data_IF_096259821967
#
_entry.id   IF_096259821967
#
_cell.length_a   1.000
_cell.length_b   1.000
_cell.length_c   1.000
_cell.angle_alpha   90.00
_cell.angle_beta   90.00
_cell.angle_gamma   90.00
#
_symmetry.space_group_name_H-M   'P 1'
#
loop_
_entity.id
_entity.type
_entity.pdbx_description
1 polymer ?
#
# COMPACT_ATOMS: atom_id res chain seq x y z
N UNK A 1 -2.32 3.08 2.71
CA UNK A 1 -0.95 2.20 3.12
C UNK A 1 -0.86 0.77 2.65
N UNK A 2 -1.80 -0.33 3.09
CA UNK A 2 -2.37 -1.41 2.78
C UNK A 2 -2.78 -1.54 1.01
N UNK A 3 -3.23 -0.87 0.86
CA UNK A 3 -3.83 -0.25 -0.70
C UNK A 3 -2.63 -0.30 -1.77
N UNK A 4 -1.47 0.49 -1.53
CA UNK A 4 -0.55 0.86 -2.46
C UNK A 4 0.61 -0.56 -1.98
N UNK A 5 0.73 -1.59 -1.12
CA UNK A 5 1.41 -2.20 -0.58
C UNK A 5 0.61 -3.54 -2.08
N UNK A 6 -0.04 -3.58 -1.48
CA UNK A 6 -1.29 -4.90 -2.66
C UNK A 6 -1.33 -4.03 -4.05
N UNK A 7 -1.31 -2.64 -4.81
CA UNK A 7 -1.00 -2.32 -5.79
C UNK A 7 0.36 -3.01 -6.25
N UNK A 8 1.51 -2.51 -5.62
CA UNK A 8 3.00 -2.90 -5.92
C UNK A 8 3.03 -4.20 -6.13
N UNK A 9 2.49 -5.47 -5.24
CA UNK A 9 2.11 -6.76 -5.23
C UNK A 9 1.62 -7.25 -6.49
N UNK A 10 0.16 -7.21 -6.33
CA UNK A 10 -0.53 -7.88 -7.28
C UNK A 10 -0.86 -6.60 -8.50
N UNK A 11 -0.36 -5.85 -8.75
CA UNK A 11 -0.66 -4.85 -10.12
C UNK A 11 -1.59 -3.82 -10.41
N UNK A 12 -2.29 -3.73 -9.26
CA UNK A 12 -3.38 -2.75 -8.91
C UNK A 12 -4.80 -3.28 -9.50
N UNK A 13 -4.94 -4.36 -10.69
CA UNK A 13 -5.83 -4.76 -10.89
C UNK A 13 -6.54 -6.20 -11.20
N UNK A 14 -7.68 -6.66 -10.78
CA UNK A 14 -8.56 -7.26 -10.46
C UNK A 14 -8.31 -8.38 -11.84
N UNK A 15 -7.85 -9.33 -11.81
CA UNK A 15 -7.92 -10.68 -13.00
C UNK A 15 -7.33 -11.69 -12.24
N UNK A 16 -8.14 -13.32 -12.97
CA UNK A 16 -8.42 -14.48 -12.57
C UNK A 16 -7.18 -14.83 -11.76
N UNK A 17 -6.25 -14.73 -12.57
CA UNK A 17 -5.39 -14.92 -12.29
C UNK A 17 -4.25 -14.46 -10.60
N UNK A 18 -4.75 -13.01 -10.91
CA UNK A 18 -4.04 -12.22 -9.25
C UNK A 18 -4.95 -12.89 -8.42
N UNK A 19 -6.27 -12.62 -8.59
CA UNK A 19 -7.03 -13.30 -7.62
C UNK A 19 -6.70 -14.69 -6.80
N UNK A 20 -6.45 -15.46 -7.95
CA UNK A 20 -5.81 -16.83 -7.64
C UNK A 20 -4.68 -16.80 -6.77
N UNK A 21 -3.91 -16.28 -7.29
CA UNK A 21 -2.58 -16.08 -6.22
C UNK A 21 -3.12 -15.78 -5.40
N UNK A 22 -3.67 -14.30 -5.08
CA UNK A 22 -4.16 -13.47 -3.66
C UNK A 22 -4.56 -15.02 -2.75
N UNK A 23 -5.62 -15.60 -3.33
CA UNK A 23 -6.66 -16.64 -2.12
C UNK A 23 -5.76 -17.95 -1.89
N UNK A 24 -4.25 -18.00 -2.49
CA UNK A 24 -2.98 -19.08 -2.00
C UNK A 24 -1.99 -18.53 -1.29
N UNK A 25 -1.86 -16.90 -1.11
CA UNK A 25 -1.21 -16.55 -0.46
C UNK A 25 -1.85 -16.31 0.56
N UNK A 26 -3.42 -15.63 1.03
CA UNK A 26 -3.87 -15.45 2.07
C UNK A 26 -4.12 -17.16 2.86
N UNK A 27 -4.37 -17.69 2.28
CA UNK A 27 -4.42 -19.50 2.87
C UNK A 27 -2.96 -19.52 3.13
N UNK A 28 -1.92 -19.52 2.19
CA UNK A 28 -0.53 -19.97 3.06
C UNK A 28 -0.28 -18.66 4.15
N UNK A 29 -1.08 -17.92 4.48
CA UNK A 29 -0.64 -16.76 5.52
C UNK A 29 -1.20 -17.39 6.89
N UNK A 30 -2.29 -17.85 6.58
CA UNK A 30 -3.01 -17.91 7.57
C UNK A 30 -2.35 -19.75 8.42
N UNK A 31 -1.49 -19.91 7.77
CA UNK A 31 -0.94 -21.78 8.16
C UNK A 31 0.55 -21.08 8.40
N UNK A 32 0.96 -20.10 8.03
CA UNK A 32 2.31 -19.99 8.87
C UNK A 32 2.32 -19.06 10.39
N UNK A 33 3.11 -20.16 11.32
CA UNK A 33 2.96 -19.65 13.00
C UNK A 33 3.78 -18.24 12.81
N UNK A 34 3.39 -17.40 13.60
CA UNK A 34 3.79 -16.15 13.93
C UNK A 34 5.64 -16.00 14.83
N UNK A 35 5.92 -16.68 13.62
CA UNK A 35 7.69 -16.65 14.48
C UNK A 35 9.01 -16.24 13.35
N UNK A 36 10.15 -16.41 13.97
CA UNK A 36 11.08 -15.84 12.77
C UNK A 36 11.22 -16.85 11.37
N UNK A 37 10.77 -18.16 11.47
CA UNK A 37 11.47 -18.79 10.77
C UNK A 37 10.37 -18.71 9.33
N UNK A 38 8.80 -19.03 10.18
CA UNK A 38 7.44 -18.05 8.92
C UNK A 38 8.20 -16.46 8.18
N UNK A 39 8.64 -15.60 8.98
CA UNK A 39 9.51 -14.59 8.60
C UNK A 39 10.16 -14.48 7.67
N UNK A 40 11.28 -15.25 7.86
CA UNK A 40 12.46 -15.93 7.36
C UNK A 40 11.94 -16.79 5.44
N UNK A 41 10.81 -17.36 5.81
CA UNK A 41 9.95 -17.90 4.54
C UNK A 41 9.69 -17.28 3.69
N UNK A 42 8.50 -15.76 4.39
CA UNK A 42 8.12 -15.23 4.05
C UNK A 42 9.19 -14.01 2.76
N UNK A 43 10.66 -13.51 3.90
CA UNK A 43 11.42 -13.29 2.98
C UNK A 43 12.10 -14.19 1.51
N UNK A 44 12.53 -15.02 2.11
CA UNK A 44 12.86 -16.07 1.10
C UNK A 44 11.51 -16.42 -0.20
N UNK A 45 10.34 -15.75 -0.07
CA UNK A 45 9.48 -16.44 -1.21
C UNK A 45 9.33 -15.03 -1.75
N UNK A 46 8.75 -13.61 -0.96
CA UNK A 46 8.18 -12.85 -1.30
C UNK A 46 9.60 -11.86 -1.96
N UNK A 47 10.74 -11.70 -1.52
CA UNK A 47 11.89 -10.54 -2.11
C UNK A 47 12.67 -11.73 -3.32
N UNK A 48 12.27 -13.22 -3.46
CA UNK A 48 13.32 -14.20 -4.33
C UNK A 48 13.83 -13.47 -5.97
N UNK A 49 12.45 -12.72 -6.45
CA UNK A 49 11.90 -12.66 -7.53
C UNK A 49 12.53 -11.14 -7.95
N UNK A 50 12.86 -9.78 -6.87
CA UNK A 50 13.18 -9.06 -7.21
C UNK A 50 15.17 -8.65 -7.98
N UNK A 51 15.03 -8.83 -8.68
CA UNK A 51 16.33 -8.50 -9.25
C UNK A 51 16.48 -6.51 -9.40
N UNK A 52 17.66 -6.55 -8.67
CA UNK A 52 18.03 -4.78 -8.68
C UNK A 52 17.80 -4.18 -9.65
N UNK A 53 17.96 -4.48 -11.04
CA UNK A 53 17.90 -3.77 -12.39
C UNK A 53 16.58 -3.50 -13.25
N UNK A 54 15.64 -4.51 -12.68
CA UNK A 54 14.10 -4.15 -13.76
C UNK A 54 13.34 -4.02 -12.54
N UNK A 55 13.36 -4.40 -11.16
CA UNK A 55 12.06 -4.14 -10.11
C UNK A 55 11.71 -2.90 -9.76
N UNK A 56 10.53 -2.42 -9.45
CA UNK A 56 10.17 -1.42 -8.62
C UNK A 56 10.73 -0.98 -7.26
N UNK A 57 11.04 -2.28 -6.54
CA UNK A 57 11.33 -2.76 -5.02
C UNK A 57 12.62 -3.05 -5.38
N UNK A 58 13.78 -2.84 -4.54
CA UNK A 58 15.17 -3.60 -4.87
C UNK A 58 15.14 -4.69 -3.40
N UNK A 59 15.66 -6.03 -3.44
CA UNK A 59 15.96 -6.66 -2.91
C UNK A 59 15.61 -6.44 -1.70
N UNK A 60 16.61 -5.37 -0.87
CA UNK A 60 16.93 -4.59 0.29
C UNK A 60 15.84 -4.30 0.76
N UNK A 61 15.15 -3.19 0.71
CA UNK A 61 13.87 -2.86 0.90
C UNK A 61 12.94 -4.05 1.02
N UNK A 62 12.74 -4.66 -0.17
CA UNK A 62 11.13 -5.97 0.12
C UNK A 62 11.76 -6.36 1.57
N UNK A 63 13.12 -6.66 1.67
CA UNK A 63 13.56 -7.09 3.33
C UNK A 63 13.23 -6.97 4.11
N UNK A 64 13.73 -5.00 4.22
CA UNK A 64 13.19 -3.90 5.59
C UNK A 64 11.44 -4.00 5.02
N UNK A 65 10.74 -4.10 4.11
CA UNK A 65 9.70 -4.08 4.20
C UNK A 65 8.61 -5.30 5.47
N UNK A 66 9.28 -6.38 5.18
CA UNK A 66 8.64 -7.72 5.69
C UNK A 66 9.35 -7.83 7.18
N UNK A 67 10.44 -7.35 7.62
CA UNK A 67 11.09 -7.18 8.77
C UNK A 67 10.46 -6.21 10.03
N UNK A 68 9.77 -4.94 9.11
CA UNK A 68 8.92 -3.91 9.73
C UNK A 68 7.59 -4.31 10.06
N UNK A 69 6.89 -5.02 8.72
CA UNK A 69 5.51 -5.21 9.05
C UNK A 69 5.12 -6.76 8.71
N UNK A 70 6.11 -7.32 8.61
CA UNK A 70 5.79 -8.70 8.61
C UNK A 70 4.53 -9.41 9.94
N UNK A 71 5.45 -8.96 11.08
CA UNK A 71 5.04 -9.73 12.15
C UNK A 71 3.05 -8.57 12.63
N UNK A 72 2.91 -7.24 12.01
CA UNK A 72 2.00 -7.08 12.12
C UNK A 72 0.63 -7.68 10.68
N UNK A 73 1.50 -8.12 9.47
CA UNK A 73 0.23 -8.55 8.80
C UNK A 73 0.40 -10.24 9.04
N UNK A 74 1.28 -10.99 9.58
CA UNK A 74 0.73 -12.54 10.26
C UNK A 74 -0.53 -11.75 11.57
N UNK A 75 0.03 -11.15 12.17
CA UNK A 75 -1.00 -10.41 13.04
C UNK A 75 -2.44 -10.78 13.00
N UNK A 76 -2.48 -9.83 11.75
CA UNK A 76 -3.72 -9.07 11.25
C UNK A 76 -4.16 -10.60 10.45
N UNK A 77 -3.50 -11.35 9.58
CA UNK A 77 -3.83 -13.03 9.12
C UNK A 77 -4.39 -13.52 9.96
N UNK A 78 -3.94 -14.19 11.16
CA UNK A 78 -4.51 -15.16 12.48
C UNK A 78 -5.89 -14.35 13.22
N UNK A 79 -6.04 -13.38 13.58
CA UNK A 79 -6.84 -12.45 14.10
C UNK A 79 -8.13 -12.08 13.05
N UNK A 80 -8.05 -12.17 11.82
CA UNK A 80 -8.79 -11.45 10.87
C UNK A 80 -10.32 -12.44 10.75
N UNK A 81 -11.61 -12.22 11.14
CA UNK A 81 -12.59 -12.69 10.82
C UNK A 81 -13.39 -13.08 9.68
N UNK A 82 -12.78 -11.45 8.41
CA UNK A 82 -13.23 -11.83 7.42
C UNK A 82 -12.82 -13.17 7.04
N UNK A 83 -13.87 -14.08 6.06
CA UNK A 83 -14.05 -14.90 5.34
C UNK A 83 -12.46 -14.58 4.43
N UNK A 84 -11.63 -15.71 3.99
CA UNK A 84 -10.46 -16.21 3.49
C UNK A 84 -11.00 -15.88 2.13
N UNK A 85 -11.81 -15.93 1.89
CA UNK A 85 -12.55 -16.31 0.63
C UNK A 85 -13.17 -14.78 0.00
N UNK A 86 -13.12 -13.76 1.14
CA UNK A 86 -13.15 -12.58 0.66
C UNK A 86 -12.20 -11.58 1.01
N UNK A 87 -11.18 -11.91 1.51
CA UNK A 87 -10.17 -11.03 2.10
C UNK A 87 -9.57 -10.54 0.10
N UNK A 88 -9.59 -11.23 -0.57
CA UNK A 88 -8.64 -10.43 -2.28
C UNK A 88 -9.25 -9.45 -2.35
N UNK A 89 -11.18 -9.74 -2.17
CA UNK A 89 -12.40 -8.67 -2.87
C UNK A 89 -11.86 -7.05 -2.36
N UNK A 90 -11.53 -7.29 -0.93
CA UNK A 90 -10.72 -5.85 0.05
C UNK A 90 -9.42 -5.76 -0.77
N UNK A 91 -8.43 -6.25 -0.99
CA UNK A 91 -7.24 -5.88 -0.94
C UNK A 91 -6.46 -5.83 -2.55
N UNK A 92 -8.11 -6.02 -3.46
CA UNK A 92 -7.24 -6.38 -4.92
C UNK A 92 -8.50 -5.89 -5.65
N UNK A 93 -9.94 -5.41 -5.33
CA UNK A 93 -10.89 -5.24 -6.06
C UNK A 93 -11.65 -6.25 -5.90
N UNK A 94 -13.40 -5.32 -5.62
CA UNK A 94 -14.79 -6.42 -5.65
C UNK A 94 -14.43 -7.32 -6.95
N UNK A 95 -14.01 -7.32 -8.31
CA UNK A 95 -14.14 -8.44 -9.06
C UNK A 95 -13.51 -9.70 -8.41
N UNK A 96 -12.33 -9.63 -7.68
CA UNK A 96 -12.36 -11.20 -6.89
C UNK A 96 -13.22 -11.56 -6.35
N UNK A 97 -14.36 -11.32 -6.18
CA UNK A 97 -15.52 -12.24 -5.68
C UNK A 97 -15.91 -12.59 -6.66
N UNK A 98 -16.17 -12.15 -7.70
CA UNK A 98 -16.61 -12.91 -8.57
C UNK A 98 -16.19 -13.53 -9.50
N UNK A 99 -15.05 -13.38 -9.70
CA UNK A 99 -13.39 -14.77 -10.33
C UNK A 99 -13.51 -15.73 -9.04
N UNK A 100 -13.85 -15.67 -7.96
CA UNK A 100 -14.13 -16.93 -7.07
C UNK A 100 -15.19 -17.33 -6.19
N UNK A 101 -16.22 -16.76 -7.00
CA UNK A 101 -17.75 -17.18 -7.24
C UNK A 101 -18.34 -16.96 -5.52
N UNK A 102 -18.09 -16.14 -5.27
CA UNK A 102 -18.30 -16.25 -3.68
C UNK A 102 -19.42 -15.21 -3.18
N UNK A 103 -20.35 -15.49 -2.57
CA UNK A 103 -21.57 -14.80 -2.34
C UNK A 103 -21.26 -13.84 -0.50
N UNK A 104 -21.54 -12.42 -0.74
CA UNK A 104 -20.95 -11.44 -0.14
C UNK A 104 -21.64 -11.74 1.15
N UNK A 105 -20.89 -11.32 2.36
CA UNK A 105 -20.82 -11.31 3.91
C UNK A 105 -21.39 -10.01 3.92
N UNK A 106 -21.98 -10.29 5.83
CA UNK A 106 -22.04 -8.67 6.75
C UNK A 106 -20.90 -8.19 7.41
N UNK A 107 -19.66 -8.96 6.52
CA UNK A 107 -17.88 -8.19 7.05
C UNK A 107 -17.76 -7.62 6.11
N UNK A 108 -17.84 -7.56 4.34
CA UNK A 108 -17.58 -6.97 3.37
C UNK A 108 -18.42 -5.87 2.82
N UNK A 109 -19.77 -6.20 3.42
CA UNK A 109 -21.71 -5.28 3.04
C UNK A 109 -21.67 -4.88 4.41
N UNK A 110 -21.90 -3.89 4.95
CA UNK A 110 -22.58 -2.87 6.50
C UNK A 110 -23.50 -1.81 5.91
N UNK A 111 -24.54 -1.41 6.48
CA UNK A 111 -25.19 -0.28 6.31
C UNK A 111 -24.85 0.52 7.27
N UNK A 112 -24.63 1.58 7.20
CA UNK A 112 -24.28 2.73 8.60
C UNK A 112 -26.02 3.22 8.22
N UNK A 113 -26.84 2.83 9.86
CA UNK A 113 -27.95 3.59 9.49
C UNK A 113 -27.95 4.97 10.25
N UNK A 114 -28.63 5.87 9.00
CA UNK A 114 -28.53 6.98 9.14
C UNK A 114 -29.91 7.46 10.22
N UNK A 115 -29.59 8.25 11.58
CA UNK A 115 -31.24 8.52 11.96
C UNK A 115 -32.38 9.06 11.06
N UNK A 116 -33.75 8.86 12.04
CA UNK A 116 -34.60 8.96 11.13
C UNK A 116 -34.98 10.87 10.92
N UNK A 117 -35.08 11.59 9.35
CA UNK A 117 -34.25 12.55 8.83
C UNK A 117 -36.23 12.71 9.24
N UNK A 118 -36.34 14.22 10.19
CA UNK A 118 -37.14 14.64 9.64
C UNK A 118 -36.67 15.60 8.84
N UNK A 119 -37.48 15.42 7.00
CA UNK A 119 -36.81 16.50 6.03
C UNK A 119 -36.98 17.99 6.80
N UNK A 120 -35.45 18.57 6.80
CA UNK A 120 -35.55 19.75 6.84
C UNK A 120 -35.58 20.09 5.58
N UNK A 121 -36.05 20.99 5.10
CA UNK A 121 -35.94 21.32 3.90
C UNK A 121 -34.71 21.97 3.83
N UNK A 122 -33.75 21.56 2.44
CA UNK A 122 -32.89 22.49 2.16
C UNK A 122 -32.62 23.77 1.52
N UNK A 123 -32.59 24.62 2.85
CA UNK A 123 -33.21 25.87 2.25
C UNK A 123 -31.58 26.03 1.68
N UNK A 124 -31.41 26.87 0.82
CA UNK A 124 -29.85 26.75 0.07
C UNK A 124 -29.34 28.24 0.73
N UNK A 125 -28.09 28.59 1.51
CA UNK A 125 -27.96 29.26 2.16
C UNK A 125 -28.07 30.35 1.65
N UNK A 126 -28.51 31.60 1.54
CA UNK A 126 -28.14 32.53 0.83
C UNK A 126 -27.14 33.21 1.53
N UNK A 127 -25.60 32.76 0.23
CA UNK A 127 -25.02 33.29 0.69
C UNK A 127 -24.97 35.08 0.31
N UNK A 128 -25.45 35.54 1.82
CA UNK A 128 -25.50 37.10 1.58
C UNK A 128 -23.73 37.58 1.08
N UNK A 129 -23.62 38.25 0.09
CA UNK A 129 -22.27 38.76 -0.20
C UNK A 129 -22.25 40.08 0.41
N UNK A 130 -21.65 39.77 1.25
CA UNK A 130 -20.98 41.18 2.62
C UNK A 130 -20.44 42.00 1.79
N UNK A 131 -19.94 41.70 0.68
CA UNK A 131 -18.56 42.34 0.09
C UNK A 131 -17.39 42.32 0.63
N UNK A 132 -17.29 40.75 1.57
CA UNK A 132 -15.98 40.76 1.59
C UNK A 132 -16.14 41.18 3.34
N UNK A 133 -16.99 41.87 4.13
CA UNK A 133 -16.34 42.10 5.51
C UNK A 133 -16.17 41.30 6.50
N UNK A 134 -16.60 39.86 6.21
CA UNK A 134 -16.14 38.96 6.86
C UNK A 134 -15.30 38.00 6.43
N UNK A 135 -14.39 37.85 5.37
CA UNK A 135 -13.42 37.14 5.06
C UNK A 135 -12.37 36.47 5.87
N UNK A 136 -12.64 35.05 6.27
CA UNK A 136 -12.03 34.63 7.07
C UNK A 136 -10.90 33.73 6.10
N UNK A 137 -9.42 34.46 6.14
CA UNK A 137 -8.06 33.39 5.53
C UNK A 137 -8.10 31.99 6.74
N UNK A 138 -7.49 30.83 5.51
CA UNK A 138 -7.80 29.59 6.24
C UNK A 138 -6.46 29.31 5.90
N UNK A 139 -5.75 29.05 6.60
CA UNK A 139 -4.28 28.14 6.05
C UNK A 139 -5.06 26.61 6.47
N UNK A 140 -4.80 25.91 4.71
CA UNK A 140 -4.71 24.46 5.12
C UNK A 140 -3.68 24.10 4.73
N UNK A 141 -2.42 22.95 5.26
CA UNK A 141 -1.14 22.44 4.74
C UNK A 141 -1.35 20.60 5.12
N UNK A 142 -1.14 20.18 4.44
CA UNK A 142 -1.26 18.55 4.48
C UNK A 142 0.19 18.44 3.70
N UNK A 143 0.49 16.96 3.95
CA UNK A 143 1.41 16.17 3.09
C UNK A 143 2.89 16.76 3.21
N UNK A 144 3.22 17.71 3.71
CA UNK A 144 4.77 17.93 4.38
C UNK A 144 5.62 17.41 4.34
N UNK A 145 5.66 15.76 4.25
CA UNK A 145 6.33 14.50 3.85
C UNK A 145 7.92 15.47 4.29
N UNK A 146 8.72 15.42 5.56
CA UNK A 146 9.37 15.75 5.66
C UNK A 146 10.48 15.00 5.91
N UNK A 147 11.79 14.99 5.15
CA UNK A 147 12.69 13.94 4.66
C UNK A 147 14.02 13.83 5.43
N UNK A 148 14.49 13.77 6.75
CA UNK A 148 15.37 14.11 7.25
C UNK A 148 16.70 13.38 6.99
N UNK A 149 16.55 12.27 6.24
CA UNK A 149 17.93 12.54 4.99
C UNK A 149 18.39 12.70 3.80
N UNK A 150 17.65 13.26 3.15
CA UNK A 150 17.23 13.97 1.93
C UNK A 150 18.81 15.08 1.98
N UNK A 151 19.56 14.77 0.84
CA UNK A 151 21.27 14.91 0.57
C UNK A 151 21.29 15.30 -0.66
N UNK A 152 21.67 16.92 -0.37
CA UNK A 152 21.58 17.71 -1.55
C UNK A 152 22.69 17.01 -2.88
N UNK A 153 22.66 16.50 -4.32
CA UNK A 153 23.40 16.59 -4.76
C UNK A 153 22.93 14.76 -4.85
N UNK A 154 22.65 13.93 -4.24
CA UNK A 154 22.26 12.30 -4.42
C UNK A 154 21.81 12.04 -5.25
N UNK A 155 21.34 11.05 -6.26
CA UNK A 155 20.43 10.42 -6.90
C UNK A 155 19.11 10.86 -6.72
N UNK A 156 19.07 11.33 -7.93
CA UNK A 156 16.95 11.81 -7.86
C UNK A 156 16.73 10.45 -8.51
N UNK A 157 17.29 9.91 -9.08
CA UNK A 157 16.44 8.60 -10.13
C UNK A 157 17.28 7.25 -9.72
N UNK A 158 16.75 6.54 -8.38
CA UNK A 158 17.25 5.76 -7.96
C UNK A 158 16.47 4.22 -8.45
N UNK A 159 16.87 3.30 -8.41
CA UNK A 159 15.90 1.94 -8.20
C UNK A 159 15.38 1.54 -7.09
N UNK A 160 14.83 2.41 -6.31
CA UNK A 160 13.78 2.86 -4.98
C UNK A 160 12.57 3.37 -4.86
N UNK A 161 11.81 3.24 -4.15
CA UNK A 161 10.71 3.95 -4.45
C UNK A 161 11.03 5.04 -3.47
N UNK A 162 11.64 5.54 -2.67
CA UNK A 162 12.09 7.05 -2.77
C UNK A 162 13.48 7.42 -2.55
N UNK A 163 14.00 7.97 -3.49
CA UNK A 163 15.20 8.66 -3.82
C UNK A 163 15.74 9.90 -3.15
N UNK A 164 16.81 10.73 -3.63
CA UNK A 164 17.48 11.68 -3.27
C UNK A 164 18.30 11.76 -1.74
N UNK A 165 18.52 10.04 -0.97
CA UNK A 165 19.07 10.62 -0.29
C UNK A 165 20.77 9.91 -0.59
N UNK A 166 21.47 9.81 0.66
CA UNK A 166 22.91 9.51 0.79
C UNK A 166 23.14 8.11 -0.03
N UNK A 167 21.47 7.41 0.31
CA UNK A 167 21.51 5.57 0.26
C UNK A 167 21.56 5.59 -1.29
N UNK A 168 20.91 6.33 -2.06
CA UNK A 168 20.35 6.65 -3.49
C UNK A 168 21.26 6.46 -4.64
N UNK A 169 21.87 5.16 -4.06
CA UNK A 169 22.33 4.29 -5.14
C UNK A 169 21.80 4.60 -6.71
N UNK A 170 22.36 4.69 -7.90
CA UNK A 170 21.81 4.38 -9.50
C UNK A 170 22.42 3.61 -10.57
N UNK A 171 22.62 2.74 -11.09
CA UNK A 171 23.41 2.18 -12.04
C UNK A 171 24.30 3.19 -12.72
N UNK A 172 24.33 4.20 -12.96
CA UNK A 172 25.11 5.19 -13.24
C UNK A 172 26.35 6.14 -12.40
N UNK A 173 25.82 5.36 -10.93
CA UNK A 173 27.13 5.71 -10.13
C UNK A 173 28.07 4.83 -9.84
N UNK A 174 27.85 3.73 -10.11
CA UNK A 174 29.00 2.28 -10.87
C UNK A 174 29.68 2.94 -11.96
N UNK A 175 29.13 3.36 -12.67
CA UNK A 175 29.56 3.63 -14.36
C UNK A 175 30.41 4.86 -13.92
N UNK A 176 30.03 5.80 -13.05
CA UNK A 176 30.54 6.96 -12.51
C UNK A 176 32.14 7.11 -12.34
N UNK A 177 32.25 5.46 -11.02
CA UNK A 177 32.97 5.44 -10.42
C UNK A 177 34.44 4.25 -11.63
N UNK A 178 33.92 3.66 -12.15
CA UNK A 178 34.51 2.76 -13.16
C UNK A 178 34.77 3.68 -14.29
N UNK A 179 34.55 4.96 -14.39
CA UNK A 179 34.95 6.13 -15.77
C UNK A 179 36.02 7.02 -15.32
N UNK A 180 35.92 6.95 -14.08
CA UNK A 180 37.01 8.04 -12.92
C UNK A 180 38.17 7.74 -12.80
N UNK A 181 38.57 6.04 -12.58
CA UNK A 181 39.94 5.19 -12.90
C UNK A 181 40.29 5.44 -13.77
N UNK A 182 40.21 5.84 -15.32
CA UNK A 182 40.84 5.82 -16.63
C UNK A 182 41.35 7.33 -16.75
#
# INVERSE_FOLDING_TARGET
>A
FLSQIFSIIFGGKATEKNCKTCDSIIKLGHTLPDNEQSLNFLKSFACKDFNETTATITGRECNGIIDRLGPAILYILHNTKVPLDEGCSVLIGYECSKFLNRSYSEWTFWELPLPSHHEQEFKLAHIDDDGGKNQRKILHLTDIHMDLFYTVGSNSKCNEPLCCRSTSYGMWWYYSIYLNEF
#
